data_IF_262742672395
#
_entry.id   IF_262742672395
#
_cell.length_a   1.000
_cell.length_b   1.000
_cell.length_c   1.000
_cell.angle_alpha   90.00
_cell.angle_beta   90.00
_cell.angle_gamma   90.00
#
_symmetry.space_group_name_H-M   'P 1'
#
loop_
_entity.id
_entity.type
_entity.pdbx_description
1 polymer ?
#
# COMPACT_ATOMS: atom_id res chain seq x y z
N UNK A 1 0.50 4.41 -12.86
CA UNK A 1 1.04 4.29 -11.24
C UNK A 1 1.15 2.82 -11.38
N UNK A 2 2.42 2.41 -10.22
CA UNK A 2 2.93 1.05 -10.23
C UNK A 2 3.64 1.07 -8.67
N UNK A 3 3.69 -0.10 -8.86
CA UNK A 3 4.74 -0.14 -7.32
C UNK A 3 5.54 0.48 -7.28
N UNK A 4 6.51 0.69 -8.10
CA UNK A 4 7.73 1.58 -7.74
C UNK A 4 7.20 3.20 -7.20
N UNK A 5 5.90 3.81 -7.67
CA UNK A 5 5.88 5.02 -7.21
C UNK A 5 5.21 4.91 -5.87
N UNK A 6 4.77 3.90 -5.22
CA UNK A 6 4.36 3.76 -3.80
C UNK A 6 5.34 3.26 -3.07
N UNK A 7 6.72 2.58 -3.08
CA UNK A 7 7.32 2.08 -2.78
C UNK A 7 7.95 3.71 -2.24
N UNK A 8 8.07 4.68 -3.15
CA UNK A 8 9.41 5.84 -3.15
C UNK A 8 8.31 7.03 -2.03
N UNK A 9 6.63 6.70 -1.97
CA UNK A 9 6.28 7.79 -1.10
C UNK A 9 6.30 7.08 0.12
N UNK A 10 6.31 5.88 0.08
CA UNK A 10 6.64 5.04 1.90
C UNK A 10 8.28 5.33 1.99
N UNK A 11 8.91 5.58 1.02
CA UNK A 11 10.35 5.76 1.60
C UNK A 11 10.93 6.38 2.70
N UNK A 12 10.27 7.48 2.98
CA UNK A 12 10.57 8.27 3.74
C UNK A 12 10.11 8.08 5.55
N UNK A 13 9.15 6.84 5.52
CA UNK A 13 8.92 6.58 6.89
C UNK A 13 9.97 5.75 7.65
N UNK A 14 10.45 6.31 8.68
CA UNK A 14 11.53 5.72 9.57
C UNK A 14 11.52 5.02 10.28
N UNK A 15 10.21 5.00 11.24
CA UNK A 15 9.54 4.83 12.23
C UNK A 15 9.25 3.07 12.07
N UNK A 16 8.91 2.52 10.93
CA UNK A 16 8.79 0.80 10.78
C UNK A 16 9.62 0.99 9.28
N UNK A 17 9.57 -0.54 9.12
CA UNK A 17 10.24 -1.01 7.45
C UNK A 17 9.48 -1.34 6.68
N UNK A 18 9.65 -1.34 5.60
CA UNK A 18 8.72 -1.80 4.61
C UNK A 18 9.33 -3.37 3.77
N UNK A 19 8.99 -3.73 3.97
CA UNK A 19 9.78 -5.43 3.57
C UNK A 19 9.57 -5.31 2.52
N UNK A 20 7.68 -5.18 1.39
CA UNK A 20 7.50 -6.00 0.82
C UNK A 20 6.06 -5.60 0.22
N UNK A 21 5.92 -5.02 -1.07
CA UNK A 21 4.70 -4.20 -1.28
C UNK A 21 4.24 -4.97 -2.34
N UNK A 22 2.92 -5.79 -2.67
CA UNK A 22 2.40 -6.67 -3.50
C UNK A 22 1.07 -5.55 -4.31
N UNK A 23 1.35 -6.17 -5.43
CA UNK A 23 0.36 -5.64 -6.69
C UNK A 23 -0.53 -6.75 -6.29
N UNK A 24 -1.43 -6.57 -5.35
CA UNK A 24 -3.10 -7.81 -5.70
C UNK A 24 -3.94 -7.15 -6.72
N UNK A 25 -3.78 -6.09 -7.76
CA UNK A 25 -4.67 -5.47 -8.93
C UNK A 25 -5.36 -6.37 -9.55
N UNK A 26 -4.12 -7.08 -10.06
CA UNK A 26 -4.73 -8.38 -10.86
C UNK A 26 -5.53 -9.69 -10.52
N UNK A 27 -5.69 -9.32 -9.34
CA UNK A 27 -6.63 -10.44 -8.22
C UNK A 27 -7.83 -10.13 -9.07
N UNK A 28 -8.24 -8.89 -9.17
CA UNK A 28 -9.64 -8.59 -8.96
C UNK A 28 -9.94 -7.60 -10.54
N UNK A 29 -9.11 -8.53 -11.55
CA UNK A 29 -9.04 -7.87 -12.89
C UNK A 29 -10.02 -7.79 -13.91
N UNK A 30 -10.99 -9.79 -13.59
CA UNK A 30 -12.32 -9.85 -14.10
C UNK A 30 -13.62 -8.64 -13.93
N UNK A 31 -12.96 -7.45 -12.47
CA UNK A 31 -14.54 -7.06 -12.74
C UNK A 31 -14.66 -5.99 -13.67
N UNK A 32 -15.79 -5.34 -14.38
CA UNK A 32 -15.65 -4.69 -15.18
C UNK A 32 -15.15 -3.19 -15.18
N UNK A 33 -15.39 -2.37 -13.74
CA UNK A 33 -15.38 -1.73 -13.49
C UNK A 33 -13.70 -1.66 -12.97
N UNK A 34 -12.71 -2.62 -12.66
CA UNK A 34 -11.23 -2.13 -13.26
C UNK A 34 -10.53 -2.78 -14.48
N UNK A 35 -11.34 -3.02 -15.47
CA UNK A 35 -10.74 -3.03 -16.68
C UNK A 35 -10.26 -1.71 -17.11
N UNK A 36 -11.27 -1.08 -16.87
CA UNK A 36 -10.41 0.51 -17.58
C UNK A 36 -9.48 1.45 -17.15
N UNK A 37 -9.23 0.91 -15.96
CA UNK A 37 -7.87 1.17 -14.75
C UNK A 37 -6.56 0.62 -14.94
N UNK A 38 -6.45 -0.30 -15.97
CA UNK A 38 -5.58 -1.41 -16.01
C UNK A 38 -4.07 -0.46 -15.73
N UNK A 39 -4.06 0.90 -16.45
CA UNK A 39 -2.82 1.54 -15.97
C UNK A 39 -2.40 2.05 -14.11
N UNK A 40 -3.44 1.33 -13.73
CA UNK A 40 -3.57 2.19 -12.22
C UNK A 40 -3.70 0.94 -11.29
N UNK A 41 -2.97 1.15 -10.21
CA UNK A 41 -2.97 0.28 -8.67
C UNK A 41 -4.01 0.55 -8.00
N UNK A 42 -4.80 -0.79 -8.01
CA UNK A 42 -6.27 -0.45 -7.33
C UNK A 42 -6.16 -1.20 -6.23
N UNK A 43 -5.24 -2.33 -6.14
CA UNK A 43 -5.40 -2.87 -4.90
C UNK A 43 -3.71 -3.29 -4.50
N UNK A 44 -3.51 -3.31 -2.83
CA UNK A 44 -1.99 -3.48 -2.82
C UNK A 44 -1.83 -3.82 -1.30
N UNK A 45 -0.95 -5.01 -1.16
CA UNK A 45 -0.65 -5.51 -0.06
C UNK A 45 1.01 -4.87 0.68
N UNK A 46 0.72 -4.77 1.48
CA UNK A 46 1.95 -4.19 2.51
C UNK A 46 2.71 -4.69 3.59
N UNK A 47 3.52 -5.29 3.58
CA UNK A 47 4.08 -6.57 4.56
C UNK A 47 5.29 -5.43 5.23
N UNK A 48 5.20 -4.73 6.90
CA UNK A 48 6.15 -3.99 7.26
C UNK A 48 6.56 -4.56 8.69
N UNK A 49 7.47 -4.24 9.15
CA UNK A 49 7.79 -4.73 10.10
C UNK A 49 8.21 -3.81 11.10
N UNK A 50 7.95 -3.68 12.76
CA UNK A 50 7.65 -2.49 13.62
C UNK A 50 8.87 -3.09 14.58
N UNK A 51 9.82 -2.46 13.81
CA UNK A 51 10.69 -2.69 15.01
C UNK A 51 10.86 -1.88 16.50
N UNK A 52 10.01 -1.20 16.36
CA UNK A 52 10.02 0.33 17.41
C UNK A 52 8.38 -0.13 18.61
N UNK A 53 7.32 -1.16 18.13
CA UNK A 53 6.74 -1.64 18.38
C UNK A 53 5.32 -0.54 18.44
N UNK A 54 5.12 -0.22 17.55
CA UNK A 54 4.33 1.07 17.36
C UNK A 54 2.78 0.37 17.22
N UNK A 55 1.99 1.36 17.53
CA UNK A 55 0.70 1.31 17.84
C UNK A 55 -0.21 1.05 16.06
N UNK A 56 -0.82 -0.30 15.93
CA UNK A 56 -1.25 -1.18 14.27
C UNK A 56 -1.95 0.55 13.81
N UNK A 57 -3.10 1.26 14.24
CA UNK A 57 -3.50 2.40 14.21
C UNK A 57 -2.62 3.42 13.56
N UNK A 58 -1.19 3.42 14.28
CA UNK A 58 -0.42 4.30 13.94
C UNK A 58 0.42 4.39 12.74
N UNK A 59 0.88 3.07 12.37
CA UNK A 59 1.42 2.33 10.68
C UNK A 59 -0.04 2.45 10.07
N UNK A 60 -1.01 2.63 9.99
CA UNK A 60 -2.12 2.88 8.89
C UNK A 60 -2.18 4.34 8.82
N UNK A 61 -2.04 4.91 9.47
CA UNK A 61 -2.55 6.03 9.26
C UNK A 61 -1.39 6.55 8.71
N UNK A 62 0.07 6.29 8.97
CA UNK A 62 1.20 7.15 8.05
C UNK A 62 1.01 6.50 6.93
N UNK A 63 0.63 5.10 6.50
CA UNK A 63 1.10 4.84 5.22
C UNK A 63 -0.40 5.35 4.15
N UNK A 64 -1.65 5.15 5.05
CA UNK A 64 -2.60 6.08 4.17
C UNK A 64 -2.23 7.55 3.67
N UNK A 65 -1.76 8.37 4.94
CA UNK A 65 -1.30 9.46 4.44
C UNK A 65 -0.22 9.73 3.15
N UNK A 66 0.58 8.79 3.22
CA UNK A 66 1.21 8.56 2.61
C UNK A 66 1.19 8.23 1.14
N UNK A 67 0.19 7.46 0.66
CA UNK A 67 -0.61 7.29 -0.39
C UNK A 67 -1.24 7.57 -0.59
N UNK A 68 -1.64 9.23 -0.19
CA UNK A 68 -3.55 9.76 -0.10
C UNK A 68 -3.58 10.26 -1.32
N UNK A 69 -2.61 10.45 -2.25
CA UNK A 69 -2.70 11.38 -3.67
C UNK A 69 -3.15 10.09 -4.50
N UNK A 70 -2.10 8.55 -4.16
CA UNK A 70 -3.15 7.28 -5.33
C UNK A 70 -4.52 6.95 -5.09
N UNK A 71 -4.74 6.85 -3.57
CA UNK A 71 -5.83 6.78 -3.41
C UNK A 71 -7.08 7.57 -4.13
N UNK A 72 -6.54 9.08 -4.13
CA UNK A 72 -7.52 9.44 -4.99
C UNK A 72 -7.50 9.82 -6.30
N UNK A 73 -6.40 8.68 -6.83
CA UNK A 73 -6.24 8.19 -8.28
C UNK A 73 -7.10 6.79 -8.55
N UNK A 74 -7.57 6.35 -7.83
CA UNK A 74 -8.12 5.38 -7.37
C UNK A 74 -7.53 3.77 -6.88
N UNK A 75 -6.59 4.38 -6.18
CA UNK A 75 -6.10 2.88 -5.03
C UNK A 75 -7.29 2.76 -3.91
N UNK A 76 -7.65 1.89 -3.91
CA UNK A 76 -9.49 0.79 -3.73
C UNK A 76 -9.17 0.73 -2.34
N UNK A 77 -8.14 -0.45 -2.33
CA UNK A 77 -7.48 -1.60 -1.29
C UNK A 77 -6.12 -1.31 -0.51
N UNK A 78 -5.77 -1.14 0.50
CA UNK A 78 -4.46 -1.30 0.98
C UNK A 78 -4.69 -2.36 2.24
N UNK A 79 -4.04 -3.53 1.99
CA UNK A 79 -3.92 -4.28 3.07
C UNK A 79 -2.78 -4.21 3.73
N UNK A 80 -2.29 -4.55 4.90
CA UNK A 80 -1.07 -3.77 5.46
C UNK A 80 -1.34 -5.44 6.49
N UNK A 81 0.19 -5.74 6.39
CA UNK A 81 0.33 -6.99 7.01
C UNK A 81 1.39 -6.54 8.02
N UNK A 82 1.54 -6.60 9.56
CA UNK A 82 2.74 -6.51 10.31
C UNK A 82 3.39 -7.73 10.91
N UNK A 83 4.47 -7.55 10.35
CA UNK A 83 5.14 -9.11 10.82
C UNK A 83 5.72 -9.35 12.41
N UNK A 84 5.74 -10.12 12.90
CA UNK A 84 6.10 -10.12 14.49
C UNK A 84 7.63 -10.37 14.06
N UNK A 85 8.28 -9.36 14.96
CA UNK A 85 9.90 -9.61 15.19
C UNK A 85 10.68 -10.50 15.54
#
# INVERSE_FOLDING_TARGET
>A
MNLEKIKNLLIDISQFEIIKIIDNSSSHASHKGVQGLLNNLTHVEIHVKNPNNLNRLDIHRQIYNNLNSEIELGLHSIEIKILKN
#
